data_IF_814058221706
#
_entry.id   IF_814058221706
#
_cell.length_a   1.000
_cell.length_b   1.000
_cell.length_c   1.000
_cell.angle_alpha   90.00
_cell.angle_beta   90.00
_cell.angle_gamma   90.00
#
_symmetry.space_group_name_H-M   'P 1'
#
loop_
_entity.id
_entity.type
_entity.pdbx_description
1 polymer ?
#
# COMPACT_ATOMS: atom_id res chain seq x y z
N UNK A 1 21.11 -19.96 55.48
CA UNK A 1 20.86 -21.31 56.32
C UNK A 1 19.00 -20.68 56.09
N UNK A 2 17.90 -21.86 55.18
CA UNK A 2 16.67 -21.53 54.99
C UNK A 2 16.76 -20.79 53.83
N UNK A 3 16.81 -21.87 52.82
CA UNK A 3 15.32 -22.29 51.78
C UNK A 3 14.48 -21.17 50.91
N UNK A 4 14.65 -21.42 49.95
CA UNK A 4 14.27 -22.53 49.00
C UNK A 4 12.77 -22.14 48.41
N UNK A 5 12.90 -21.73 47.04
CA UNK A 5 11.24 -21.97 46.47
C UNK A 5 11.83 -21.54 44.97
N UNK A 6 11.47 -23.11 44.52
CA UNK A 6 11.24 -23.58 42.99
C UNK A 6 10.01 -22.93 42.44
N UNK A 7 9.54 -22.27 41.54
CA UNK A 7 8.09 -22.33 40.90
C UNK A 7 8.34 -23.33 39.56
N UNK A 8 7.79 -24.29 39.53
CA UNK A 8 7.50 -25.32 38.58
C UNK A 8 6.58 -24.73 37.40
N UNK A 9 7.08 -25.17 36.19
CA UNK A 9 6.27 -24.01 34.91
C UNK A 9 4.99 -25.62 34.71
N UNK A 10 3.96 -25.32 34.21
CA UNK A 10 3.49 -26.58 33.56
C UNK A 10 3.32 -26.26 32.60
N UNK A 11 3.65 -27.23 31.91
CA UNK A 11 3.66 -27.55 30.48
C UNK A 11 2.08 -28.42 30.06
N UNK A 12 1.86 -27.40 28.82
CA UNK A 12 -0.13 -28.17 27.78
C UNK A 12 0.60 -28.17 26.96
N UNK A 13 0.47 -29.67 26.20
CA UNK A 13 0.47 -29.90 25.01
C UNK A 13 -1.12 -30.17 25.09
N UNK A 14 -1.74 -29.34 23.88
CA UNK A 14 -2.62 -30.48 23.55
C UNK A 14 -3.08 -30.33 22.21
N UNK A 15 -2.85 -31.30 20.97
CA UNK A 15 -3.47 -31.47 19.66
C UNK A 15 -4.91 -30.80 19.49
N UNK A 16 -5.24 -30.63 18.36
CA UNK A 16 -6.26 -31.06 17.48
C UNK A 16 -6.47 -30.87 16.35
N UNK A 17 -6.37 -32.16 15.14
CA UNK A 17 -6.04 -32.37 14.49
C UNK A 17 -7.47 -32.35 13.72
N UNK A 18 -8.12 -31.21 12.60
CA UNK A 18 -9.22 -31.42 11.95
C UNK A 18 -9.15 -30.96 10.22
N UNK A 19 -9.03 -32.09 9.82
CA UNK A 19 -9.90 -32.08 8.57
C UNK A 19 -10.82 -31.31 7.95
N UNK A 20 -11.02 -30.69 7.42
CA UNK A 20 -12.46 -30.55 6.79
C UNK A 20 -12.15 -31.10 5.18
N UNK A 21 -12.54 -32.25 5.21
CA UNK A 21 -13.34 -32.88 3.29
C UNK A 21 -14.08 -32.41 3.15
N UNK A 22 -14.35 -31.90 2.19
CA UNK A 22 -15.57 -31.36 1.46
C UNK A 22 -16.14 -31.81 0.65
N UNK A 23 -17.29 -32.84 0.10
CA UNK A 23 -17.83 -34.00 -0.74
C UNK A 23 -17.71 -32.90 -2.15
N UNK A 24 -17.19 -33.60 -3.17
CA UNK A 24 -17.41 -33.46 -4.64
C UNK A 24 -18.78 -33.73 -4.83
N UNK A 25 -19.84 -32.47 -5.61
CA UNK A 25 -21.15 -33.50 -5.81
C UNK A 25 -21.43 -32.75 -7.45
N UNK A 26 -21.17 -34.24 -8.39
CA UNK A 26 -21.19 -33.30 -9.92
C UNK A 26 -22.72 -33.78 -9.67
N UNK A 27 -23.61 -32.16 -10.36
CA UNK A 27 -24.86 -32.03 -10.88
C UNK A 27 -24.92 -31.94 -12.34
N UNK A 28 -25.99 -32.38 -13.02
CA UNK A 28 -25.90 -32.61 -14.26
C UNK A 28 -25.78 -31.19 -14.53
N UNK A 29 -25.96 -30.88 -16.27
CA UNK A 29 -26.31 -29.53 -17.43
C UNK A 29 -28.25 -29.47 -17.55
N UNK A 30 -27.88 -28.27 -17.04
CA UNK A 30 -29.56 -27.98 -17.90
C UNK A 30 -29.20 -26.69 -18.56
N UNK A 31 -29.76 -26.31 -19.92
CA UNK A 31 -29.41 -25.25 -20.33
C UNK A 31 -30.34 -24.28 -20.08
N UNK A 32 -29.87 -22.88 -20.88
CA UNK A 32 -30.41 -21.52 -20.42
C UNK A 32 -29.67 -20.96 -21.39
N UNK A 33 -31.46 -21.13 -22.49
CA UNK A 33 -31.43 -19.94 -23.76
C UNK A 33 -30.78 -18.88 -23.49
N UNK A 34 -30.61 -18.64 -24.64
CA UNK A 34 -29.85 -16.84 -25.26
C UNK A 34 -31.40 -16.27 -25.17
N UNK A 35 -31.79 -15.24 -24.31
CA UNK A 35 -32.05 -13.62 -25.30
C UNK A 35 -31.75 -12.74 -23.92
N UNK A 36 -31.35 -11.57 -24.38
CA UNK A 36 -31.51 -10.12 -23.73
C UNK A 36 -30.83 -9.76 -22.78
N UNK A 37 -29.00 -9.66 -23.60
CA UNK A 37 -28.59 -9.11 -22.87
C UNK A 37 -27.66 -8.14 -23.83
N UNK A 38 -28.27 -6.86 -23.97
CA UNK A 38 -27.06 -5.55 -24.34
C UNK A 38 -27.51 -4.35 -23.53
N UNK A 39 -28.71 -4.28 -22.39
CA UNK A 39 -28.65 -3.27 -21.43
C UNK A 39 -28.33 -2.75 -20.31
N UNK A 40 -28.47 -4.40 -19.32
CA UNK A 40 -28.05 -4.42 -17.98
C UNK A 40 -26.24 -4.24 -17.81
N UNK A 41 -25.09 -4.44 -18.83
CA UNK A 41 -23.88 -4.63 -18.81
C UNK A 41 -23.54 -2.83 -19.17
N UNK A 42 -24.35 -2.30 -19.33
CA UNK A 42 -24.26 -0.75 -19.61
C UNK A 42 -23.96 0.19 -18.50
N UNK A 43 -25.47 -0.45 -17.95
CA UNK A 43 -25.38 0.58 -16.49
C UNK A 43 -24.49 0.18 -15.30
N UNK A 44 -24.26 -1.26 -15.09
CA UNK A 44 -23.00 -1.62 -14.08
C UNK A 44 -21.78 -1.00 -14.56
N UNK A 45 -21.76 -1.22 -15.83
CA UNK A 45 -20.09 -0.48 -16.21
C UNK A 45 -19.95 1.30 -15.90
N UNK A 46 -21.28 1.87 -16.19
CA UNK A 46 -21.42 2.82 -15.78
C UNK A 46 -21.53 3.96 -14.65
N UNK A 47 -22.41 3.03 -13.63
CA UNK A 47 -21.82 3.35 -12.32
C UNK A 47 -20.52 2.67 -11.22
N UNK A 48 -19.83 1.82 -11.96
CA UNK A 48 -18.82 1.19 -11.47
C UNK A 48 -18.06 2.51 -11.55
N UNK A 49 -17.67 2.53 -13.00
CA UNK A 49 -16.80 4.23 -13.53
C UNK A 49 -17.25 5.53 -12.74
N UNK A 50 -18.27 5.84 -12.20
CA UNK A 50 -18.60 6.61 -11.54
C UNK A 50 -17.84 7.24 -10.28
N UNK A 51 -18.18 5.89 -9.39
CA UNK A 51 -16.93 5.52 -8.61
C UNK A 51 -15.86 5.21 -7.96
N UNK A 52 -15.26 5.08 -9.42
CA UNK A 52 -13.50 4.30 -9.82
C UNK A 52 -13.05 5.77 -10.33
N UNK A 53 -14.10 6.83 -10.74
CA UNK A 53 -13.41 8.09 -11.34
C UNK A 53 -12.88 9.32 -10.14
N UNK A 54 -13.60 8.94 -9.32
CA UNK A 54 -12.55 10.05 -8.39
C UNK A 54 -11.77 9.47 -7.56
N UNK A 55 -11.53 8.41 -6.85
CA UNK A 55 -10.77 8.19 -6.25
C UNK A 55 -9.22 7.63 -7.09
N UNK A 56 -9.72 7.08 -8.52
CA UNK A 56 -8.39 6.71 -9.07
C UNK A 56 -7.51 7.77 -9.84
N UNK A 57 -8.18 9.42 -9.86
CA UNK A 57 -7.14 10.38 -9.86
C UNK A 57 -6.24 10.55 -8.87
N UNK A 58 -6.70 10.30 -7.66
CA UNK A 58 -5.66 10.34 -6.55
C UNK A 58 -4.60 9.18 -6.43
N UNK A 59 -4.88 8.10 -6.39
CA UNK A 59 -4.21 7.30 -6.58
C UNK A 59 -2.82 7.22 -7.88
N UNK A 60 -3.51 8.28 -8.83
CA UNK A 60 -2.64 8.92 -9.97
C UNK A 60 -1.72 9.59 -9.22
N UNK A 61 -2.15 10.58 -9.10
CA UNK A 61 -1.07 11.85 -8.50
C UNK A 61 0.15 11.30 -7.13
N UNK A 62 -0.45 10.15 -5.87
CA UNK A 62 0.44 10.02 -5.49
C UNK A 62 1.27 9.23 -5.95
N UNK A 63 1.26 8.00 -7.34
CA UNK A 63 1.82 7.28 -7.75
C UNK A 63 2.45 8.00 -8.91
N UNK A 64 2.01 9.38 -9.12
CA UNK A 64 2.79 10.31 -10.21
C UNK A 64 3.31 10.97 -9.80
N UNK A 65 3.53 11.20 -8.15
CA UNK A 65 4.88 12.27 -8.07
C UNK A 65 5.84 11.18 -7.66
N UNK A 66 5.79 10.02 -7.72
CA UNK A 66 6.92 8.76 -8.10
C UNK A 66 7.01 8.79 -9.42
N UNK A 67 6.15 7.95 -10.31
CA UNK A 67 6.77 8.09 -11.59
C UNK A 67 6.67 9.37 -12.44
N UNK A 68 7.96 9.24 -13.00
CA UNK A 68 8.25 10.01 -13.80
C UNK A 68 7.03 9.81 -15.19
N UNK A 69 6.06 11.43 -15.75
CA UNK A 69 5.08 11.29 -16.54
C UNK A 69 5.33 10.12 -17.63
N UNK A 70 5.08 8.83 -17.09
CA UNK A 70 4.72 7.97 -18.62
C UNK A 70 2.92 8.92 -19.54
N UNK A 71 3.52 9.87 -19.77
CA UNK A 71 2.85 10.29 -21.14
C UNK A 71 2.60 8.76 -22.31
N UNK A 72 1.67 8.35 -22.41
CA UNK A 72 1.53 6.88 -23.25
C UNK A 72 1.69 7.62 -25.25
N UNK A 73 2.48 8.70 -24.84
CA UNK A 73 2.92 8.71 -26.40
C UNK A 73 3.73 7.62 -26.96
N UNK A 74 3.49 7.46 -28.03
CA UNK A 74 4.09 6.51 -29.03
C UNK A 74 5.66 6.59 -28.77
N UNK A 75 6.21 4.97 -28.64
CA UNK A 75 7.63 5.20 -27.94
C UNK A 75 8.55 5.75 -28.95
N UNK A 76 8.65 6.81 -28.43
CA UNK A 76 9.65 7.34 -29.11
C UNK A 76 11.21 6.98 -29.13
N UNK A 77 11.88 6.52 -29.99
CA UNK A 77 12.74 5.95 -29.85
C UNK A 77 13.95 7.38 -28.54
N UNK A 78 13.86 6.94 -27.78
CA UNK A 78 14.36 7.78 -26.68
C UNK A 78 16.38 7.42 -27.35
N UNK A 79 16.70 8.38 -27.91
CA UNK A 79 18.45 8.26 -28.20
C UNK A 79 18.97 8.09 -26.81
N UNK A 80 20.32 7.06 -27.17
CA UNK A 80 21.17 6.58 -26.07
C UNK A 80 21.30 7.34 -25.23
N UNK A 81 21.57 8.65 -25.32
CA UNK A 81 22.21 10.04 -24.41
C UNK A 81 20.81 10.65 -23.92
N UNK A 82 20.07 10.28 -24.00
CA UNK A 82 18.75 10.75 -22.99
C UNK A 82 18.47 9.50 -21.73
N UNK A 83 18.74 8.22 -21.82
CA UNK A 83 18.56 7.52 -20.49
C UNK A 83 19.52 7.73 -19.61
N UNK A 84 20.83 8.19 -19.86
CA UNK A 84 21.44 8.27 -18.43
C UNK A 84 21.21 9.81 -17.77
N UNK A 85 20.58 11.04 -19.04
CA UNK A 85 20.32 11.96 -18.65
C UNK A 85 18.62 11.83 -17.69
N UNK A 86 18.14 10.91 -18.14
CA UNK A 86 16.72 10.77 -17.68
C UNK A 86 16.90 10.15 -16.00
N UNK A 87 17.61 8.83 -16.31
CA UNK A 87 18.34 8.03 -14.99
C UNK A 87 18.90 9.26 -14.40
N UNK A 88 19.74 10.06 -14.27
CA UNK A 88 20.53 10.95 -12.91
C UNK A 88 18.96 11.92 -12.75
N UNK A 89 18.39 12.54 -13.51
CA UNK A 89 16.78 12.79 -12.68
C UNK A 89 15.91 12.58 -11.96
N UNK A 90 15.64 10.79 -12.32
CA UNK A 90 14.85 10.35 -11.75
C UNK A 90 16.13 9.79 -10.28
N UNK A 91 16.99 9.92 -10.06
CA UNK A 91 18.20 10.04 -8.93
C UNK A 91 17.64 10.82 -7.95
N UNK A 92 17.81 12.24 -9.09
CA UNK A 92 17.77 13.19 -8.15
C UNK A 92 16.22 13.34 -7.74
N UNK A 93 14.88 13.68 -8.35
CA UNK A 93 14.02 13.62 -8.24
C UNK A 93 13.15 12.48 -6.69
N UNK A 94 14.11 11.41 -6.76
CA UNK A 94 13.85 10.03 -5.91
C UNK A 94 14.15 11.06 -4.32
N UNK A 95 15.51 11.05 -4.20
CA UNK A 95 16.38 11.84 -3.18
C UNK A 95 15.63 12.89 -2.81
N UNK A 96 14.80 14.16 -3.73
CA UNK A 96 14.10 14.80 -3.44
C UNK A 96 12.44 14.50 -2.45
N UNK A 97 12.12 13.63 -3.49
CA UNK A 97 11.00 12.75 -2.57
C UNK A 97 10.90 12.00 -0.98
N UNK A 98 12.60 11.38 -1.12
CA UNK A 98 12.92 10.99 0.01
C UNK A 98 12.97 11.89 1.51
N UNK A 99 13.34 13.03 0.91
CA UNK A 99 13.67 14.06 2.67
C UNK A 99 13.20 15.60 2.42
N UNK A 100 13.02 16.00 1.08
CA UNK A 100 13.28 17.14 0.67
C UNK A 100 11.42 17.78 0.88
N UNK A 101 10.49 16.90 0.33
CA UNK A 101 8.84 16.84 0.55
C UNK A 101 8.65 16.95 1.54
N UNK A 102 7.21 17.85 1.87
CA UNK A 102 6.56 17.71 3.20
C UNK A 102 6.12 16.44 4.00
N UNK A 103 5.57 15.33 2.82
CA UNK A 103 5.13 14.20 2.72
C UNK A 103 6.26 13.12 2.55
N UNK A 104 7.70 13.40 3.11
CA UNK A 104 8.79 12.68 2.55
C UNK A 104 8.89 11.60 3.18
N UNK A 105 9.42 10.51 2.92
CA UNK A 105 9.22 9.24 3.53
C UNK A 105 10.37 8.95 4.74
N UNK A 106 11.45 9.88 4.92
CA UNK A 106 12.39 9.61 6.05
C UNK A 106 11.74 10.53 7.03
N UNK A 107 10.89 11.57 6.95
CA UNK A 107 9.61 11.91 7.73
C UNK A 107 8.54 11.30 8.45
N UNK A 108 8.51 9.84 8.51
CA UNK A 108 7.60 9.06 8.80
C UNK A 108 8.29 8.91 10.09
N UNK A 109 7.28 9.06 11.00
CA UNK A 109 7.67 8.33 12.45
C UNK A 109 6.84 7.04 12.60
N UNK A 110 6.06 6.73 11.90
CA UNK A 110 5.05 5.45 12.04
C UNK A 110 3.70 5.65 10.93
N UNK A 111 3.41 4.56 10.81
CA UNK A 111 1.91 3.84 10.45
C UNK A 111 1.75 2.96 10.27
N UNK A 112 0.26 2.99 10.68
CA UNK A 112 -1.04 2.29 11.11
C UNK A 112 -1.71 1.30 10.07
N UNK A 113 -2.25 0.35 10.45
CA UNK A 113 -3.22 -0.26 8.89
C UNK A 113 -4.62 -0.50 10.08
N UNK A 114 -5.50 0.22 9.70
CA UNK A 114 -7.12 -0.36 10.32
C UNK A 114 -7.89 -0.95 9.29
N UNK A 115 -8.30 -2.11 10.15
CA UNK A 115 -9.49 -3.07 9.69
C UNK A 115 -10.99 -1.88 10.08
N UNK A 116 -12.07 -2.00 9.53
CA UNK A 116 -13.31 -1.69 9.74
C UNK A 116 -13.84 -1.75 11.18
N UNK A 117 -13.88 -0.71 12.45
CA UNK A 117 -14.06 -0.92 13.24
C UNK A 117 -12.84 -0.76 14.12
N UNK A 118 -11.77 -0.74 13.73
CA UNK A 118 -10.43 -0.94 14.72
C UNK A 118 -10.22 1.00 14.82
N UNK A 119 -9.43 0.90 15.79
CA UNK A 119 -9.26 2.39 16.11
C UNK A 119 -7.94 2.06 16.63
N UNK A 120 -6.35 3.32 16.32
CA UNK A 120 -5.56 3.47 16.97
C UNK A 120 -5.41 4.80 17.30
N UNK A 121 -4.54 4.52 18.64
CA UNK A 121 -4.29 5.62 20.04
C UNK A 121 -2.93 6.27 19.35
N UNK A 122 -2.36 7.79 19.23
CA UNK A 122 -1.46 8.26 18.69
C UNK A 122 -1.08 8.99 20.81
N UNK A 123 0.16 8.27 20.29
CA UNK A 123 1.51 8.49 21.50
C UNK A 123 2.25 9.30 20.99
N UNK A 124 2.88 10.62 21.77
CA UNK A 124 4.19 11.03 21.46
C UNK A 124 4.69 10.80 22.53
N UNK A 125 6.24 10.09 22.46
CA UNK A 125 7.28 10.07 23.22
C UNK A 125 8.32 10.24 22.57
N UNK A 126 9.96 11.06 23.51
CA UNK A 126 10.57 11.06 23.04
C UNK A 126 11.21 11.43 21.63
N UNK A 127 10.25 12.52 21.84
CA UNK A 127 10.49 13.22 20.48
C UNK A 127 9.60 12.66 19.34
N UNK A 128 9.33 11.75 19.25
CA UNK A 128 8.84 10.96 18.08
C UNK A 128 6.87 10.41 18.54
N UNK A 129 6.38 10.43 17.54
CA UNK A 129 5.20 10.15 17.51
C UNK A 129 4.56 8.76 17.25
N UNK A 130 3.69 7.82 17.79
CA UNK A 130 3.94 6.31 17.30
C UNK A 130 2.04 5.98 17.52
N UNK A 131 2.18 5.61 16.63
CA UNK A 131 0.02 4.50 16.69
C UNK A 131 0.38 3.26 17.87
N UNK A 132 -0.64 3.43 18.60
CA UNK A 132 -1.03 2.03 19.72
C UNK A 132 -2.12 1.62 19.64
N UNK A 133 -2.63 0.43 19.23
CA UNK A 133 -3.88 -0.50 18.66
C UNK A 133 -4.18 -0.32 20.36
N UNK A 134 -3.53 -0.73 21.40
CA UNK A 134 -4.04 -0.54 22.89
C UNK A 134 -4.18 0.54 23.32
N UNK A 135 -5.49 1.10 23.80
CA UNK A 135 -6.21 2.34 24.17
C UNK A 135 -5.11 2.52 25.59
N UNK A 136 -4.43 3.65 25.59
CA UNK A 136 -3.79 4.07 26.48
C UNK A 136 -4.07 4.55 27.64
N UNK A 137 -3.69 4.79 28.81
CA UNK A 137 -4.17 5.30 30.35
C UNK A 137 -4.50 6.82 30.02
N UNK A 138 -5.44 7.01 30.11
CA UNK A 138 -5.47 8.65 30.01
C UNK A 138 -6.32 9.15 28.62
N UNK A 139 -6.72 10.52 28.46
CA UNK A 139 -7.18 11.08 27.07
C UNK A 139 -6.18 11.08 26.21
N UNK A 140 -6.15 10.35 25.13
CA UNK A 140 -5.34 10.86 23.70
C UNK A 140 -6.10 11.15 22.36
N UNK A 141 -5.58 11.59 21.78
CA UNK A 141 -6.09 11.80 19.84
C UNK A 141 -6.16 10.34 19.50
N UNK A 142 -7.61 10.45 18.75
CA UNK A 142 -7.88 8.69 19.01
C UNK A 142 -8.04 8.76 16.96
N UNK A 143 -7.77 7.91 16.19
CA UNK A 143 -8.14 7.60 14.87
C UNK A 143 -8.91 5.96 14.95
N UNK A 144 -10.59 6.35 14.16
CA UNK A 144 -11.27 5.25 13.80
C UNK A 144 -11.34 5.53 12.82
N UNK A 145 -11.18 4.16 12.28
CA UNK A 145 -11.85 3.43 10.65
C UNK A 145 -13.15 2.70 10.78
N UNK A 146 -14.47 3.36 10.32
CA UNK A 146 -15.49 3.38 10.75
C UNK A 146 -16.20 3.74 9.64
N UNK A 147 -17.37 3.08 9.21
CA UNK A 147 -18.28 3.13 7.69
C UNK A 147 -17.14 3.62 6.41
N UNK A 148 -16.54 3.41 6.37
CA UNK A 148 -15.82 3.77 5.46
C UNK A 148 -14.58 5.42 5.24
N UNK A 149 -14.82 5.93 6.88
CA UNK A 149 -14.15 7.20 7.15
C UNK A 149 -12.99 7.28 7.98
N UNK A 150 -12.39 8.14 8.22
CA UNK A 150 -10.77 8.11 9.15
C UNK A 150 -11.66 9.28 10.37
N UNK A 151 -11.93 8.49 11.23
CA UNK A 151 -12.82 9.67 12.36
C UNK A 151 -11.28 9.66 12.75
N UNK A 152 -10.75 11.06 13.11
CA UNK A 152 -10.01 11.30 14.25
C UNK A 152 -10.10 12.31 15.06
N UNK A 153 -10.46 12.27 16.55
CA UNK A 153 -10.83 12.63 17.66
C UNK A 153 -10.09 13.35 18.30
N UNK A 154 -10.04 14.57 18.26
CA UNK A 154 -8.69 15.12 19.22
C UNK A 154 -9.24 15.57 20.58
N UNK A 155 -8.23 15.84 21.40
CA UNK A 155 -8.29 16.09 22.82
C UNK A 155 -9.06 16.94 23.29
N UNK A 156 -10.28 17.57 24.18
CA UNK A 156 -10.63 18.60 24.44
C UNK A 156 -11.41 19.07 22.81
N UNK A 157 -11.85 18.84 21.79
CA UNK A 157 -12.27 19.22 20.66
C UNK A 157 -13.89 17.86 20.78
N UNK A 158 -15.11 19.29 20.53
CA UNK A 158 -16.44 18.41 20.10
C UNK A 158 -16.35 17.56 18.58
N UNK A 159 -16.98 16.81 18.62
CA UNK A 159 -16.75 15.66 17.43
C UNK A 159 -15.84 14.72 16.88
N UNK A 160 -16.06 14.39 15.70
CA UNK A 160 -15.03 13.25 15.04
C UNK A 160 -14.86 14.40 13.87
N UNK A 161 -13.40 14.31 13.26
CA UNK A 161 -13.13 14.88 11.89
C UNK A 161 -13.11 13.68 11.35
N UNK A 162 -13.51 13.58 9.67
CA UNK A 162 -13.12 12.63 8.79
C UNK A 162 -11.95 13.30 7.80
N UNK A 163 -10.68 12.74 8.06
CA UNK A 163 -9.53 12.64 7.31
C UNK A 163 -9.86 12.54 6.07
N UNK A 164 -9.95 11.38 5.72
CA UNK A 164 -9.93 10.85 4.41
C UNK A 164 -10.74 12.10 2.95
N UNK A 165 -11.81 12.64 3.91
CA UNK A 165 -12.76 13.83 3.47
C UNK A 165 -11.74 14.84 3.11
N UNK A 166 -11.33 15.35 3.70
CA UNK A 166 -10.43 16.26 3.38
C UNK A 166 -9.21 15.84 1.82
N UNK A 167 -9.01 17.23 1.12
CA UNK A 167 -7.87 17.23 -0.14
C UNK A 167 -6.61 16.42 0.56
N UNK A 168 -6.45 15.10 -0.09
CA UNK A 168 -5.66 14.19 0.16
C UNK A 168 -5.68 13.43 0.85
N UNK A 169 -6.44 13.69 1.93
CA UNK A 169 -6.19 12.60 2.93
C UNK A 169 -5.77 13.65 3.91
N UNK A 170 -5.21 14.82 4.06
CA UNK A 170 -4.48 14.71 5.06
C UNK A 170 -4.90 15.94 6.07
N UNK A 171 -4.19 16.06 7.14
CA UNK A 171 -4.69 16.35 7.96
C UNK A 171 -3.69 16.85 8.79
N UNK A 172 -3.36 18.70 8.91
CA UNK A 172 -2.23 18.87 10.23
C UNK A 172 -2.52 19.02 11.52
N UNK A 173 -2.01 18.21 12.04
CA UNK A 173 -2.08 17.84 13.66
C UNK A 173 -1.55 18.77 14.42
N UNK A 174 -0.69 19.61 13.81
CA UNK A 174 0.63 20.28 14.29
C UNK A 174 1.46 21.18 13.63
N UNK A 175 2.07 22.32 13.95
CA UNK A 175 3.01 23.11 12.91
C UNK A 175 4.46 21.86 12.85
N UNK A 176 4.62 20.99 13.63
CA UNK A 176 5.45 19.94 13.03
C UNK A 176 4.96 18.65 12.83
N UNK A 177 3.48 18.10 12.89
CA UNK A 177 3.38 16.69 12.54
C UNK A 177 1.62 16.46 11.81
N UNK A 178 1.80 15.66 10.46
CA UNK A 178 0.87 15.87 9.83
C UNK A 178 0.13 14.48 9.94
N UNK A 179 -1.02 13.99 9.51
CA UNK A 179 -1.57 12.62 9.19
C UNK A 179 -1.72 12.35 8.13
N UNK A 180 -1.76 11.37 7.39
CA UNK A 180 -2.35 10.99 6.07
C UNK A 180 -3.19 10.19 5.92
N UNK A 181 -4.33 10.11 6.06
CA UNK A 181 -5.09 8.90 5.60
C UNK A 181 -5.68 8.52 4.19
N UNK A 182 -5.44 6.91 4.03
CA UNK A 182 -6.02 6.56 2.46
C UNK A 182 -6.38 5.18 2.73
N UNK A 183 -6.93 4.71 2.06
CA UNK A 183 -7.79 3.57 2.04
C UNK A 183 -6.65 2.55 0.98
N UNK A 184 -6.49 1.77 1.90
CA UNK A 184 -5.36 0.35 1.10
C UNK A 184 -6.25 -1.02 1.41
N UNK A 185 -5.89 -1.86 0.68
CA UNK A 185 -5.37 -3.09 0.67
C UNK A 185 -4.79 -3.76 1.56
N UNK A 186 -5.36 -4.03 2.92
CA UNK A 186 -4.73 -5.22 4.07
C UNK A 186 -4.83 -6.61 4.12
N UNK A 187 -5.47 -6.93 3.11
CA UNK A 187 -5.66 -8.29 2.68
C UNK A 187 -6.41 -8.86 1.27
N UNK A 188 -5.89 -9.59 0.67
CA UNK A 188 -6.71 -10.29 -0.63
C UNK A 188 -7.85 -9.46 -0.52
N UNK A 189 -8.60 -9.10 -1.69
CA UNK A 189 -10.26 -8.30 -1.70
C UNK A 189 -10.61 -7.73 -0.47
N UNK A 190 -9.99 -6.87 0.68
CA UNK A 190 -9.97 -6.82 1.20
C UNK A 190 -9.50 -4.96 1.52
N UNK A 191 -10.29 -4.02 1.88
CA UNK A 191 -10.24 -2.71 1.82
C UNK A 191 -9.88 -2.54 3.70
N UNK A 192 -9.08 -1.47 3.65
CA UNK A 192 -8.73 -0.47 5.05
C UNK A 192 -8.15 0.30 4.95
N UNK A 193 -8.17 0.99 6.18
CA UNK A 193 -7.24 2.10 6.08
C UNK A 193 -5.92 2.35 6.48
N UNK A 194 -4.99 3.15 5.48
CA UNK A 194 -3.49 3.04 5.85
C UNK A 194 -3.43 4.45 6.44
N UNK A 195 -2.81 4.56 7.60
CA UNK A 195 -2.76 5.91 8.44
C UNK A 195 -1.30 6.27 8.40
N UNK A 196 -0.26 7.21 8.00
CA UNK A 196 0.84 7.53 7.92
C UNK A 196 1.12 8.56 8.68
N UNK A 197 2.09 8.78 9.73
CA UNK A 197 2.15 9.84 10.71
C UNK A 197 3.50 10.30 10.33
N UNK A 198 3.94 11.54 10.20
CA UNK A 198 4.84 12.80 9.24
C UNK A 198 5.48 13.40 10.39
N UNK A 199 6.71 13.65 10.96
CA UNK A 199 6.73 14.20 11.94
C UNK A 199 7.87 15.44 10.64
N UNK A 200 7.91 16.59 11.13
CA UNK A 200 8.48 17.11 10.19
C UNK A 200 9.90 18.06 10.61
N UNK A 201 10.04 17.47 12.52
CA UNK A 201 11.20 17.65 13.26
C UNK A 201 11.78 16.38 13.09
N UNK A 202 11.57 15.35 12.42
CA UNK A 202 12.47 14.12 12.75
C UNK A 202 14.07 14.47 11.79
N UNK A 203 14.91 14.26 12.49
CA UNK A 203 16.24 14.62 12.42
C UNK A 203 16.66 13.70 10.78
N UNK A 204 16.11 12.66 11.24
CA UNK A 204 16.52 11.83 9.78
C UNK A 204 16.71 12.60 8.34
N UNK A 205 15.62 13.14 7.65
CA UNK A 205 15.99 13.93 6.50
C UNK A 205 16.98 14.63 6.24
N UNK A 206 18.00 15.40 7.47
CA UNK A 206 18.42 16.27 7.63
C UNK A 206 20.06 15.07 7.36
N UNK A 207 20.16 14.06 7.67
CA UNK A 207 21.58 13.37 7.60
C UNK A 207 21.13 12.69 6.42
N UNK A 208 20.00 13.07 5.77
CA UNK A 208 20.14 12.16 4.38
C UNK A 208 20.92 12.38 3.37
N UNK A 209 21.96 11.21 2.44
CA UNK A 209 22.74 11.74 1.46
C UNK A 209 22.49 11.60 0.39
N UNK A 210 21.57 10.84 0.44
CA UNK A 210 20.42 10.17 -0.94
C UNK A 210 20.71 8.54 -0.73
N UNK A 211 19.57 8.04 -1.79
CA UNK A 211 19.32 6.82 -1.87
C UNK A 211 20.93 6.28 -2.28
N UNK A 212 21.38 4.93 -2.39
CA UNK A 212 22.26 4.15 -2.76
C UNK A 212 21.58 3.64 -4.32
N UNK A 213 22.60 3.84 -5.59
CA UNK A 213 22.53 2.98 -6.84
C UNK A 213 23.35 2.52 -7.44
N UNK A 214 23.34 1.46 -8.11
CA UNK A 214 24.16 0.98 -8.73
C UNK A 214 24.58 1.94 -9.96
N UNK A 215 25.48 1.86 -10.61
CA UNK A 215 26.02 2.79 -11.60
C UNK A 215 25.22 2.94 -12.86
N UNK A 216 24.79 3.47 -13.34
CA UNK A 216 23.88 3.08 -15.05
C UNK A 216 24.89 2.37 -15.86
N UNK A 217 24.40 1.49 -16.41
CA UNK A 217 25.35 0.49 -17.19
C UNK A 217 24.21 0.04 -18.56
N UNK A 218 24.17 0.58 -19.45
CA UNK A 218 23.39 0.58 -20.47
C UNK A 218 22.88 -0.63 -21.30
N UNK A 219 23.94 -2.07 -20.48
CA UNK A 219 24.60 -3.22 -21.27
C UNK A 219 22.90 -4.15 -20.14
N UNK A 220 22.21 -3.38 -19.13
CA UNK A 220 21.23 -3.89 -18.24
C UNK A 220 19.80 -3.27 -18.58
N UNK A 221 19.79 -2.17 -19.60
CA UNK A 221 18.83 -1.75 -20.36
C UNK A 221 18.02 -2.12 -21.69
N UNK A 222 17.72 -2.96 -21.23
CA UNK A 222 16.81 -4.15 -22.41
C UNK A 222 15.70 -3.48 -22.93
N UNK A 223 15.29 -4.34 -23.82
CA UNK A 223 13.97 -4.09 -24.78
C UNK A 223 13.25 -5.08 -24.87
N UNK A 224 12.37 -5.46 -23.56
CA UNK A 224 11.72 -6.99 -23.74
C UNK A 224 10.11 -6.89 -24.49
N UNK A 225 9.92 -7.99 -24.77
CA UNK A 225 8.59 -8.41 -25.55
C UNK A 225 7.93 -8.66 -24.57
N UNK A 226 6.44 -7.76 -24.69
CA UNK A 226 5.39 -8.30 -23.48
C UNK A 226 4.36 -9.47 -24.01
N UNK A 227 4.56 -10.52 -23.53
CA UNK A 227 3.78 -11.79 -23.47
C UNK A 227 2.52 -11.75 -22.92
N UNK A 228 1.05 -11.27 -23.27
CA UNK A 228 0.01 -11.53 -22.81
C UNK A 228 -0.09 -12.54 -21.78
N UNK A 229 -1.04 -12.45 -20.36
CA UNK A 229 -1.10 -13.77 -19.85
C UNK A 229 -2.91 -14.42 -20.59
N UNK A 230 -3.05 -15.64 -20.78
CA UNK A 230 -4.18 -16.25 -20.77
C UNK A 230 -5.27 -16.15 -20.27
N UNK A 231 -5.04 -15.45 -18.68
CA UNK A 231 -5.82 -15.05 -17.77
C UNK A 231 -5.46 -14.42 -16.98
N UNK A 232 -5.94 -13.65 -16.44
CA UNK A 232 -5.78 -12.39 -15.59
C UNK A 232 -5.74 -13.56 -13.98
N UNK A 233 -5.18 -13.85 -13.49
CA UNK A 233 -5.07 -14.71 -12.29
C UNK A 233 -4.45 -13.89 -11.07
N UNK A 234 -4.80 -14.01 -10.10
CA UNK A 234 -4.48 -13.51 -8.90
C UNK A 234 -3.84 -14.04 -8.00
N UNK A 235 -2.44 -13.59 -7.67
CA UNK A 235 -1.79 -13.95 -6.99
C UNK A 235 -0.84 -13.45 -5.37
N UNK A 236 -1.32 -14.04 -4.27
CA UNK A 236 -1.03 -13.70 -2.93
C UNK A 236 -0.12 -13.73 -2.66
N UNK A 237 0.75 -12.12 -2.46
CA UNK A 237 2.13 -11.94 -2.07
C UNK A 237 1.87 -11.56 -0.45
N UNK A 238 2.90 -12.25 0.21
CA UNK A 238 3.53 -12.15 1.65
C UNK A 238 4.07 -10.51 1.71
N UNK A 239 3.36 -9.15 2.41
CA UNK A 239 4.30 -7.94 2.66
C UNK A 239 5.07 -8.52 3.67
N UNK A 240 6.42 -7.05 3.62
CA UNK A 240 7.24 -7.14 4.71
C UNK A 240 6.88 -6.98 6.05
N UNK A 241 5.31 -6.47 6.37
CA UNK A 241 4.34 -6.45 7.47
C UNK A 241 3.79 -7.51 7.82
N UNK A 242 3.80 -8.33 7.20
CA UNK A 242 2.94 -9.90 7.46
C UNK A 242 1.87 -9.56 7.13
N UNK A 243 1.36 -8.83 6.48
CA UNK A 243 -0.31 -8.89 5.68
C UNK A 243 -0.15 -9.16 4.13
N UNK A 244 -1.05 -9.65 3.81
CA UNK A 244 -1.25 -10.43 2.13
C UNK A 244 -1.68 -9.00 1.20
N UNK A 245 -1.07 -9.28 0.00
CA UNK A 245 -1.51 -8.50 -1.24
C UNK A 245 -1.76 -9.70 -2.18
N UNK A 246 -3.01 -8.71 -3.16
CA UNK A 246 -3.48 -10.14 -4.59
C UNK A 246 -3.35 -8.76 -5.38
N UNK A 247 -1.88 -9.86 -6.46
CA UNK A 247 -1.26 -8.94 -7.53
C UNK A 247 -2.16 -9.87 -8.55
N UNK A 248 -2.37 -9.26 -9.56
CA UNK A 248 -2.96 -9.78 -10.60
C UNK A 248 -1.65 -9.91 -11.83
N UNK A 249 -1.52 -11.10 -12.12
CA UNK A 249 -0.53 -11.35 -13.48
C UNK A 249 -1.15 -10.97 -14.73
N UNK A 250 -0.41 -10.07 -15.60
CA UNK A 250 -1.25 -9.53 -16.66
C UNK A 250 -0.23 -9.98 -17.58
N UNK A 251 0.62 -10.96 -17.60
CA UNK A 251 1.69 -11.04 -18.72
C UNK A 251 3.25 -11.92 -18.62
N UNK A 252 3.99 -11.67 -19.41
CA UNK A 252 5.35 -11.97 -19.12
C UNK A 252 6.21 -10.91 -19.68
N UNK A 253 7.23 -10.28 -19.23
CA UNK A 253 8.04 -9.51 -20.08
C UNK A 253 9.13 -10.31 -20.08
N UNK A 254 9.71 -10.77 -21.78
CA UNK A 254 10.33 -12.07 -22.11
C UNK A 254 11.76 -11.22 -22.78
N UNK A 255 12.94 -11.40 -22.07
CA UNK A 255 14.17 -10.56 -22.83
C UNK A 255 15.40 -11.25 -22.64
N UNK A 256 16.44 -10.53 -23.81
CA UNK A 256 17.20 -11.41 -23.51
C UNK A 256 18.37 -10.51 -22.88
N UNK A 257 19.40 -10.94 -21.10
CA UNK A 257 20.38 -10.43 -20.89
C UNK A 257 21.55 -11.52 -20.66
N UNK A 258 22.57 -10.82 -21.54
CA UNK A 258 24.36 -11.96 -21.01
C UNK A 258 23.92 -13.01 -22.09
N UNK A 259 23.03 -13.18 -23.32
CA UNK A 259 23.09 -14.11 -23.96
C UNK A 259 21.95 -15.32 -23.88
N UNK A 260 21.17 -14.61 -22.79
CA UNK A 260 20.13 -15.55 -21.58
C UNK A 260 18.77 -15.10 -22.04
N UNK A 261 17.79 -15.82 -22.16
CA UNK A 261 16.86 -15.25 -22.23
C UNK A 261 16.24 -15.12 -20.82
N UNK A 262 15.76 -14.16 -20.10
CA UNK A 262 14.69 -14.20 -18.62
C UNK A 262 13.73 -14.09 -19.23
N UNK A 263 12.88 -14.31 -18.49
CA UNK A 263 11.28 -14.18 -18.06
C UNK A 263 10.88 -13.27 -17.14
N UNK A 264 10.44 -12.69 -16.36
CA UNK A 264 9.78 -11.91 -15.78
C UNK A 264 7.98 -11.57 -15.44
N UNK A 265 7.24 -12.35 -15.06
CA UNK A 265 5.84 -11.67 -14.39
C UNK A 265 5.64 -10.47 -14.15
N UNK A 266 4.61 -9.84 -14.96
CA UNK A 266 3.96 -8.26 -14.97
C UNK A 266 2.69 -7.98 -14.39
#
# INVERSE_FOLDING_TARGET
MNAGLRATMPAHVNAFPHLCRFPVAFGRAERYEERTLPFIMRLSLALVSRELGANMMLITAVLWTLNVGFTLGAPSALGTGDAMAHWKAEIAAANEAWAGRRLAILKIDDAVYLKEGETAYLIFKDGSYRWSLTKPAGLRPQLRFANGKALLQMLGEEGDLDVLARPGGLFTLSDTADIKAQIAQIAPDQEGLRVMLYNQANPSPKEFKGVDYYPYDKAFAVTAKFEPAASIQGEDFQTSRGWWKRFYNMGTAVFALEGKEHRLPM
#
